data_IF_300569349490
#
_entry.id   IF_300569349490
#
_cell.length_a   1.000
_cell.length_b   1.000
_cell.length_c   1.000
_cell.angle_alpha   90.00
_cell.angle_beta   90.00
_cell.angle_gamma   90.00
#
_symmetry.space_group_name_H-M   'P 1'
#
loop_
_entity.id
_entity.type
_entity.pdbx_description
1 polymer ?
#
# COMPACT_ATOMS: atom_id res chain seq x y z
N UNK A 1 1.77 -3.42 -20.91
CA UNK A 1 2.88 -2.25 -20.34
C UNK A 1 2.17 -2.64 -19.01
N UNK A 2 2.90 -3.96 -18.47
CA UNK A 2 2.82 -3.96 -17.22
C UNK A 2 4.35 -4.58 -16.95
N UNK A 3 5.51 -4.47 -17.63
CA UNK A 3 6.79 -4.95 -17.91
C UNK A 3 7.81 -4.06 -16.75
N UNK A 4 7.17 -2.95 -16.56
CA UNK A 4 8.70 -1.39 -16.80
C UNK A 4 8.21 -1.72 -15.05
N UNK A 5 6.93 -1.78 -14.23
CA UNK A 5 6.27 -1.49 -13.22
C UNK A 5 6.87 -2.98 -12.06
N UNK A 6 6.61 -4.00 -12.42
CA UNK A 6 7.03 -5.59 -12.45
C UNK A 6 8.74 -5.57 -11.83
N UNK A 7 8.22 -5.36 -10.38
CA UNK A 7 9.79 -5.38 -9.84
C UNK A 7 10.36 -7.03 -9.32
N UNK A 8 9.08 -8.05 -9.12
CA UNK A 8 9.49 -9.17 -8.79
C UNK A 8 8.60 -10.08 -8.84
N UNK A 9 8.19 -11.16 -9.45
CA UNK A 9 7.11 -11.80 -9.43
C UNK A 9 8.11 -13.61 -9.07
N UNK A 10 7.00 -14.51 -8.74
CA UNK A 10 7.30 -15.89 -8.51
C UNK A 10 5.75 -16.78 -8.70
N UNK A 11 5.91 -17.81 -8.45
CA UNK A 11 4.27 -18.83 -8.45
C UNK A 11 3.40 -18.14 -8.10
N UNK A 12 3.34 -17.78 -7.02
CA UNK A 12 2.18 -17.00 -5.96
C UNK A 12 1.83 -15.58 -6.13
N UNK A 13 2.94 -14.66 -6.01
CA UNK A 13 2.69 -13.43 -5.86
C UNK A 13 3.82 -12.44 -7.04
N UNK A 14 3.39 -11.44 -7.46
CA UNK A 14 3.67 -9.90 -8.07
C UNK A 14 3.92 -8.69 -7.63
N UNK A 15 5.21 -8.37 -7.09
CA UNK A 15 5.05 -6.97 -6.79
C UNK A 15 5.70 -6.02 -7.71
N UNK A 16 4.73 -5.00 -7.60
CA UNK A 16 5.62 -3.96 -8.57
C UNK A 16 5.86 -2.57 -7.32
N UNK A 17 6.74 -2.13 -8.16
CA UNK A 17 7.00 -0.68 -7.71
C UNK A 17 7.11 0.64 -8.34
N UNK A 18 6.69 1.55 -7.78
CA UNK A 18 6.70 3.10 -8.20
C UNK A 18 7.42 3.81 -7.23
N UNK A 19 8.41 4.55 -7.83
CA UNK A 19 8.74 5.90 -7.41
C UNK A 19 7.88 7.01 -7.46
N UNK A 20 7.61 7.95 -6.74
CA UNK A 20 6.75 8.61 -6.39
C UNK A 20 7.45 9.90 -5.94
N UNK A 21 7.42 10.65 -6.09
CA UNK A 21 7.15 12.39 -5.66
C UNK A 21 8.61 13.10 -5.47
N UNK A 22 8.87 14.52 -4.51
CA UNK A 22 10.38 14.64 -5.24
C UNK A 22 11.19 14.44 -4.32
N UNK A 23 10.98 12.87 -3.33
CA UNK A 23 11.60 12.28 -2.64
C UNK A 23 12.54 11.02 -3.57
N UNK A 24 11.19 10.75 -4.59
CA UNK A 24 11.50 9.33 -4.73
C UNK A 24 11.26 8.13 -3.78
N UNK A 25 9.67 8.45 -3.19
CA UNK A 25 9.66 7.64 -2.34
C UNK A 25 9.26 6.53 -3.05
N UNK A 26 9.25 4.85 -2.62
CA UNK A 26 9.29 3.66 -3.25
C UNK A 26 7.73 3.45 -2.89
N UNK A 27 7.06 3.37 -3.42
CA UNK A 27 5.40 2.52 -2.82
C UNK A 27 5.55 1.24 -3.69
N UNK A 28 4.79 0.04 -3.36
CA UNK A 28 4.77 -0.96 -3.68
C UNK A 28 3.54 -1.50 -3.71
N UNK A 29 3.15 -2.13 -4.75
CA UNK A 29 1.72 -3.13 -4.69
C UNK A 29 2.34 -4.84 -4.78
N UNK A 30 1.82 -5.52 -3.42
CA UNK A 30 1.61 -7.06 -3.91
C UNK A 30 0.61 -7.11 -3.79
N UNK A 31 0.59 -7.67 -5.29
CA UNK A 31 -0.72 -8.63 -5.85
C UNK A 31 -0.36 -10.24 -5.61
N UNK A 32 -1.40 -11.06 -5.20
CA UNK A 32 -1.75 -12.73 -4.83
C UNK A 32 -2.06 -12.83 -6.42
N UNK A 33 -1.42 -13.80 -7.29
CA UNK A 33 -1.48 -14.28 -8.47
C UNK A 33 -2.72 -15.30 -8.92
N UNK A 34 -3.08 -15.44 -7.87
CA UNK A 34 -4.14 -16.58 -7.57
C UNK A 34 -5.36 -15.96 -7.78
N UNK A 35 -5.55 -14.82 -6.94
CA UNK A 35 -6.99 -14.33 -6.88
C UNK A 35 -7.36 -12.99 -7.59
N UNK A 36 -5.59 -12.19 -7.82
CA UNK A 36 -5.62 -11.21 -8.52
C UNK A 36 -5.94 -9.70 -7.24
N UNK A 37 -6.23 -10.38 -5.83
CA UNK A 37 -6.33 -9.30 -4.85
C UNK A 37 -4.98 -8.77 -4.27
N UNK A 38 -4.99 -7.50 -4.33
CA UNK A 38 -3.79 -6.36 -3.73
C UNK A 38 -3.45 -5.94 -2.79
N UNK A 39 -2.50 -5.57 -2.34
CA UNK A 39 -2.77 -4.78 -1.29
C UNK A 39 -1.59 -3.11 -1.91
N UNK A 40 -1.74 -1.98 -1.76
CA UNK A 40 -0.78 -0.94 -1.60
C UNK A 40 -0.14 -0.89 -0.59
N UNK A 41 1.73 -0.61 -0.67
CA UNK A 41 2.34 0.16 0.91
C UNK A 41 2.75 1.39 0.37
N UNK A 42 2.51 2.03 1.51
CA UNK A 42 2.55 3.79 1.30
C UNK A 42 2.02 4.13 0.26
N UNK A 43 0.80 5.21 0.89
CA UNK A 43 0.69 6.50 -0.29
C UNK A 43 1.14 7.44 -0.26
N UNK A 44 2.36 7.41 -0.75
CA UNK A 44 3.74 8.57 -0.36
C UNK A 44 3.00 9.63 -1.24
N UNK A 45 3.03 9.60 -2.41
CA UNK A 45 2.59 11.28 -3.69
C UNK A 45 1.90 10.47 -4.69
N UNK A 46 1.94 11.46 -5.58
CA UNK A 46 1.22 11.20 -6.59
C UNK A 46 0.34 10.75 -6.80
N UNK A 47 -0.81 10.82 -6.35
CA UNK A 47 -2.17 10.21 -6.03
C UNK A 47 -3.11 10.03 -7.91
N UNK A 48 -2.54 10.61 -8.25
CA UNK A 48 -2.77 10.45 -9.75
C UNK A 48 -2.22 8.98 -10.88
N UNK A 49 -1.37 9.00 -10.04
CA UNK A 49 -0.65 7.77 -10.59
C UNK A 49 -1.19 6.57 -9.56
N UNK A 50 -1.20 6.72 -8.52
CA UNK A 50 -1.75 5.41 -8.02
C UNK A 50 -2.92 5.44 -8.26
N UNK A 51 -3.74 6.20 -7.96
CA UNK A 51 -5.38 5.57 -8.17
C UNK A 51 -5.36 4.70 -9.74
N UNK A 52 -4.74 5.03 -10.85
CA UNK A 52 -5.03 4.07 -12.08
C UNK A 52 -4.91 2.62 -11.48
N UNK A 53 -3.26 2.54 -11.07
CA UNK A 53 -2.51 1.77 -10.65
C UNK A 53 -3.42 1.03 -9.78
N UNK A 54 -3.85 1.22 -8.26
CA UNK A 54 -4.85 0.37 -7.64
C UNK A 54 -5.73 0.15 -8.11
N UNK A 55 -6.84 0.59 -9.28
CA UNK A 55 -7.60 -0.17 -9.92
C UNK A 55 -7.23 -0.99 -10.95
N UNK A 56 -6.55 -0.84 -11.87
CA UNK A 56 -5.76 -1.94 -12.88
C UNK A 56 -5.39 -2.86 -11.98
N UNK A 57 -4.47 -3.07 -10.77
CA UNK A 57 -4.33 -3.94 -10.14
C UNK A 57 -5.01 -4.73 -9.18
N UNK A 58 -6.19 -4.01 -8.89
CA UNK A 58 -7.13 -4.57 -8.18
C UNK A 58 -6.63 -4.89 -6.37
N UNK A 59 -5.98 -3.24 -6.00
CA UNK A 59 -5.90 -2.94 -4.88
C UNK A 59 -7.41 -2.99 -3.36
N UNK A 60 -7.56 -3.41 -2.78
CA UNK A 60 -8.47 -3.57 -1.87
C UNK A 60 -7.83 -3.00 -1.24
N UNK A 61 -7.00 -2.67 -0.28
CA UNK A 61 -6.84 -1.21 1.00
C UNK A 61 -5.10 -1.10 0.49
N UNK A 62 -5.30 -0.10 1.79
CA UNK A 62 -3.77 0.45 1.43
C UNK A 62 -3.30 0.59 3.19
N UNK A 63 -2.02 0.12 3.14
CA UNK A 63 -1.24 0.27 4.48
C UNK A 63 -0.03 1.00 4.45
N UNK A 64 -0.30 1.83 5.46
CA UNK A 64 1.10 2.36 5.85
C UNK A 64 2.29 1.99 6.59
N UNK A 65 3.50 2.17 6.57
CA UNK A 65 4.18 1.23 7.05
C UNK A 65 4.21 2.07 8.48
N UNK A 66 4.40 3.53 8.49
CA UNK A 66 4.58 4.91 9.16
C UNK A 66 3.55 6.13 8.68
N UNK A 67 4.18 6.62 9.75
CA UNK A 67 3.64 8.37 9.47
C UNK A 67 4.04 9.17 9.21
N UNK A 68 5.45 9.29 8.56
CA UNK A 68 6.28 10.17 8.28
C UNK A 68 5.65 11.01 6.81
N UNK A 69 5.43 12.51 7.05
CA UNK A 69 5.38 13.45 6.27
C UNK A 69 5.31 13.00 4.86
N UNK A 70 6.26 12.52 4.02
CA UNK A 70 6.52 12.38 3.00
C UNK A 70 6.08 10.85 2.74
N UNK A 71 5.43 9.99 3.12
CA UNK A 71 4.89 8.73 2.75
C UNK A 71 3.62 8.85 2.91
N UNK A 72 2.69 10.02 3.28
CA UNK A 72 1.23 10.21 3.70
C UNK A 72 0.12 10.52 2.85
N UNK A 73 1.24 11.65 1.79
CA UNK A 73 0.23 13.12 0.86
C UNK A 73 -0.42 12.56 0.21
N UNK A 74 -0.42 10.94 -0.28
CA UNK A 74 -1.38 10.35 -1.42
C UNK A 74 -2.92 10.03 -0.11
N UNK A 75 -2.88 9.81 0.85
CA UNK A 75 -3.26 9.24 1.56
C UNK A 75 -4.91 10.17 1.87
N UNK A 76 -5.56 11.63 1.34
CA UNK A 76 -6.62 11.77 1.21
C UNK A 76 -7.54 11.34 0.16
N UNK A 77 -6.67 11.22 -0.55
CA UNK A 77 -6.85 10.91 -2.45
C UNK A 77 -7.57 10.07 -2.38
N UNK A 78 -6.70 8.92 -2.15
CA UNK A 78 -7.11 7.39 -2.15
C UNK A 78 -8.22 6.62 -0.76
N UNK A 79 -8.25 7.97 0.23
CA UNK A 79 -9.52 7.47 0.99
C UNK A 79 -10.88 8.01 0.35
N UNK A 80 -10.85 9.40 -0.16
CA UNK A 80 -11.72 9.96 -1.44
C UNK A 80 -12.22 8.80 -2.53
N UNK A 81 -11.40 8.03 -2.88
CA UNK A 81 -11.71 7.26 -3.59
C UNK A 81 -12.32 5.72 -3.41
N UNK A 82 -12.38 5.78 -2.07
CA UNK A 82 -12.93 4.24 -1.26
C UNK A 82 -12.04 3.63 -0.83
N UNK A 83 -11.00 3.56 -0.76
CA UNK A 83 -9.95 2.58 -0.27
C UNK A 83 -10.11 2.97 1.28
N UNK A 84 -9.98 1.96 1.98
CA UNK A 84 -9.23 1.87 3.11
C UNK A 84 -8.07 2.32 3.77
N UNK A 85 -7.53 3.02 4.31
CA UNK A 85 -6.21 2.62 4.84
C UNK A 85 -5.58 2.56 6.70
N UNK A 86 -4.47 1.82 6.51
CA UNK A 86 -4.43 1.03 8.14
C UNK A 86 -3.21 1.71 7.96
N UNK A 87 -2.95 1.96 9.75
CA UNK A 87 -1.31 2.49 10.32
C UNK A 87 -1.64 2.22 11.63
N UNK A 88 -0.35 1.90 12.16
CA UNK A 88 -0.13 2.21 13.69
C UNK A 88 -1.00 2.97 14.72
N UNK A 89 -1.01 2.45 15.87
CA UNK A 89 -1.47 3.29 16.55
C UNK A 89 -0.76 4.45 17.09
N UNK A 90 0.68 4.27 16.79
CA UNK A 90 1.92 5.51 17.52
C UNK A 90 2.37 6.34 15.87
N UNK A 91 1.55 5.89 14.71
CA UNK A 91 1.54 6.75 13.63
C UNK A 91 0.20 7.41 13.29
N UNK A 92 -0.97 6.81 14.15
CA UNK A 92 -1.96 7.32 13.83
C UNK A 92 -2.56 8.55 13.80
N UNK A 93 -1.49 9.75 14.73
CA UNK A 93 -1.64 11.02 15.25
C UNK A 93 -1.36 11.58 14.05
N UNK A 94 -0.44 11.43 13.14
CA UNK A 94 0.32 11.58 11.88
C UNK A 94 -0.58 11.81 10.86
N UNK A 95 -1.61 11.58 10.44
CA UNK A 95 -2.51 11.29 9.79
C UNK A 95 -3.53 11.98 9.69
N UNK A 96 -4.55 12.94 8.57
CA UNK A 96 -5.58 13.54 9.06
C UNK A 96 -6.56 12.41 8.99
N UNK A 97 -6.79 11.51 8.51
CA UNK A 97 -7.48 10.34 9.31
C UNK A 97 -7.16 8.79 8.65
N UNK A 98 -7.52 8.10 9.11
CA UNK A 98 -7.51 6.63 8.76
C UNK A 98 -8.53 5.35 8.89
N UNK A 99 -8.36 4.28 8.57
CA UNK A 99 -9.59 3.39 8.86
C UNK A 99 -9.95 2.42 9.77
N UNK A 100 -8.60 2.09 10.14
CA UNK A 100 -7.98 0.92 10.75
C UNK A 100 -7.11 0.79 11.31
N UNK A 101 -6.50 0.15 12.36
CA UNK A 101 -5.29 0.13 13.17
C UNK A 101 -4.50 -1.37 12.85
N UNK A 102 -3.37 -0.73 12.68
CA UNK A 102 -1.93 -2.18 12.34
C UNK A 102 -1.82 -2.25 13.02
N UNK A 103 -1.62 -3.94 14.08
CA UNK A 103 -1.31 -4.34 15.30
C UNK A 103 -0.15 -5.16 14.78
N UNK A 104 1.06 -5.27 15.92
CA UNK A 104 2.03 -5.78 16.11
C UNK A 104 1.66 -7.47 15.93
N UNK A 105 2.44 -8.45 15.46
CA UNK A 105 2.23 -9.99 15.02
C UNK A 105 0.78 -10.43 14.59
N UNK A 106 0.15 -9.64 13.79
CA UNK A 106 -0.87 -9.67 12.77
C UNK A 106 -0.86 -10.31 11.42
N UNK A 107 -1.87 -10.41 11.34
CA UNK A 107 -1.86 -11.01 9.95
C UNK A 107 -2.87 -10.29 9.28
N UNK A 108 -2.17 -10.06 7.71
CA UNK A 108 -3.35 -9.23 6.68
C UNK A 108 -2.84 -10.26 5.72
N UNK A 109 -4.36 -11.12 5.63
CA UNK A 109 -4.78 -11.23 4.10
C UNK A 109 -4.71 -10.93 2.73
N UNK A 110 -4.44 -11.22 1.78
CA UNK A 110 -3.88 -10.77 0.63
C UNK A 110 -4.18 -11.74 -0.82
N UNK A 111 -5.97 -12.08 -0.99
CA UNK A 111 -6.18 -13.13 -1.49
C UNK A 111 -5.88 -15.08 -0.50
N UNK A 112 -4.56 -15.11 -1.36
CA UNK A 112 -4.29 -16.28 -0.45
C UNK A 112 -2.75 -16.22 -0.42
N UNK A 113 -2.06 -14.72 -0.24
CA UNK A 113 -0.81 -14.69 0.76
C UNK A 113 -1.58 -14.09 1.92
N UNK A 114 -0.47 -13.93 2.83
CA UNK A 114 0.07 -13.69 4.29
C UNK A 114 0.69 -12.82 4.05
N UNK A 115 0.40 -11.39 4.92
CA UNK A 115 1.19 -10.40 5.64
C UNK A 115 1.56 -10.75 6.86
N UNK A 116 2.70 -10.58 7.53
CA UNK A 116 2.64 -11.10 9.24
C UNK A 116 3.28 -9.67 9.23
N UNK A 117 2.69 -8.43 9.90
CA UNK A 117 3.21 -7.69 10.57
C UNK A 117 4.45 -7.89 11.97
N UNK A 118 5.30 -6.49 11.57
CA UNK A 118 6.24 -6.93 12.58
C UNK A 118 6.35 -5.37 13.19
N UNK A 119 6.44 -5.10 14.11
CA UNK A 119 6.63 -3.46 15.01
C UNK A 119 8.30 -3.36 14.34
N UNK A 120 8.64 -2.31 14.14
CA UNK A 120 10.23 -1.90 13.81
C UNK A 120 9.94 -0.70 14.49
N UNK A 121 9.84 -0.20 15.59
CA UNK A 121 10.28 0.91 15.41
C UNK A 121 11.39 1.83 15.54
#
# INVERSE_FOLDING_TARGET
MHSELLHYEDSQAEIHKLVVGPMDNNVFILRCKETGDSVLLDAANEHEKLLPLCQQLNVRRILETHGHWDHIQAVPAVRDAGYEVGITADDAAMLPSYDFVLEDESVIEVGRLRLHTIHNP
#
